data_IF_570084909148
#
_entry.id   IF_570084909148
#
_cell.length_a   1.000
_cell.length_b   1.000
_cell.length_c   1.000
_cell.angle_alpha   90.00
_cell.angle_beta   90.00
_cell.angle_gamma   90.00
#
_symmetry.space_group_name_H-M   'P 1'
#
loop_
_entity.id
_entity.type
_entity.pdbx_description
1 polymer ?
#
# COMPACT_ATOMS: atom_id res chain seq x y z
N UNK A 1 -16.38 -115.68 65.74
CA UNK A 1 -14.96 -115.09 65.02
C UNK A 1 -15.04 -114.61 63.83
N UNK A 2 -15.70 -115.58 62.45
CA UNK A 2 -14.95 -115.69 61.08
C UNK A 2 -16.13 -113.96 60.74
N UNK A 3 -16.67 -113.79 61.19
CA UNK A 3 -18.20 -112.61 60.07
C UNK A 3 -17.30 -111.57 61.11
N UNK A 4 -17.02 -111.40 61.82
CA UNK A 4 -16.22 -109.89 62.99
C UNK A 4 -14.95 -109.64 62.46
N UNK A 5 -14.20 -110.69 62.09
CA UNK A 5 -12.80 -110.71 61.32
C UNK A 5 -13.22 -109.98 59.74
N UNK A 6 -14.17 -111.04 59.12
CA UNK A 6 -14.42 -110.37 57.32
C UNK A 6 -14.91 -108.96 57.30
N UNK A 7 -15.89 -108.59 58.54
CA UNK A 7 -15.96 -107.14 58.41
C UNK A 7 -15.39 -106.22 59.12
N UNK A 8 -14.20 -106.51 59.73
CA UNK A 8 -13.04 -105.45 59.97
C UNK A 8 -12.51 -105.33 58.53
N UNK A 9 -11.89 -106.52 57.87
CA UNK A 9 -10.98 -106.59 56.70
C UNK A 9 -11.96 -105.67 55.85
N UNK A 10 -13.20 -105.67 55.58
CA UNK A 10 -14.03 -105.17 54.60
C UNK A 10 -13.82 -103.08 55.13
N UNK A 11 -14.30 -103.26 56.13
CA UNK A 11 -14.17 -101.91 56.95
C UNK A 11 -12.91 -101.15 56.64
N UNK A 12 -11.98 -102.12 56.60
CA UNK A 12 -10.49 -101.59 56.06
C UNK A 12 -9.86 -101.62 55.23
N UNK A 13 -10.93 -102.01 54.52
CA UNK A 13 -10.11 -101.99 52.92
C UNK A 13 -11.03 -100.43 52.36
N UNK A 14 -12.44 -100.47 53.13
CA UNK A 14 -13.08 -99.32 52.44
C UNK A 14 -12.69 -98.45 53.09
N UNK A 15 -12.37 -97.68 54.10
CA UNK A 15 -11.26 -96.65 54.65
C UNK A 15 -10.39 -96.39 54.09
N UNK A 16 -9.18 -97.73 53.25
CA UNK A 16 -8.16 -97.40 52.82
C UNK A 16 -8.46 -96.55 51.32
N UNK A 17 -9.44 -97.14 51.06
CA UNK A 17 -10.17 -96.82 49.51
C UNK A 17 -10.59 -95.07 49.64
N UNK A 18 -11.39 -95.04 50.56
CA UNK A 18 -11.96 -93.89 51.10
C UNK A 18 -10.60 -92.69 51.20
N UNK A 19 -10.17 -92.94 51.97
CA UNK A 19 -8.53 -92.02 52.16
C UNK A 19 -7.77 -91.94 50.98
N UNK A 20 -7.60 -93.26 49.98
CA UNK A 20 -7.04 -93.04 48.59
C UNK A 20 -7.96 -92.19 47.92
N UNK A 21 -9.10 -92.39 47.96
CA UNK A 21 -9.67 -91.55 46.91
C UNK A 21 -9.58 -89.73 46.91
N UNK A 22 -10.04 -89.65 48.78
CA UNK A 22 -9.60 -88.22 49.06
C UNK A 22 -8.51 -87.70 48.93
N UNK A 23 -7.47 -88.55 48.92
CA UNK A 23 -6.06 -88.00 48.79
C UNK A 23 -5.97 -87.81 46.84
N UNK A 24 -6.03 -88.72 46.02
CA UNK A 24 -6.31 -88.34 45.05
C UNK A 24 -6.75 -86.89 44.24
N UNK A 25 -8.04 -87.02 45.20
CA UNK A 25 -8.59 -85.88 45.19
C UNK A 25 -8.11 -84.31 45.37
N UNK A 26 -7.09 -84.33 46.65
CA UNK A 26 -6.47 -83.24 46.87
C UNK A 26 -5.59 -82.95 46.30
N UNK A 27 -4.75 -84.11 45.50
CA UNK A 27 -3.77 -84.12 44.58
C UNK A 27 -4.24 -83.13 43.47
N UNK A 28 -5.48 -83.77 42.71
CA UNK A 28 -5.91 -83.02 42.03
C UNK A 28 -5.82 -81.65 41.68
N UNK A 29 -6.88 -81.43 42.85
CA UNK A 29 -7.17 -79.83 43.36
C UNK A 29 -6.45 -79.14 43.25
N UNK A 30 -5.33 -79.26 44.34
CA UNK A 30 -3.70 -78.55 44.59
C UNK A 30 -3.55 -78.47 43.26
N UNK A 31 -3.15 -79.34 42.60
CA UNK A 31 -2.56 -79.08 41.00
C UNK A 31 -2.91 -78.54 40.43
N UNK A 32 -4.33 -78.53 39.88
CA UNK A 32 -5.12 -77.45 39.25
C UNK A 32 -4.87 -76.47 40.11
N UNK A 33 -4.88 -75.91 41.39
CA UNK A 33 -4.73 -74.59 41.66
C UNK A 33 -3.48 -74.42 41.52
N UNK A 34 -2.04 -74.74 41.55
CA UNK A 34 -0.95 -74.31 41.31
C UNK A 34 -0.77 -73.90 39.64
N UNK A 35 -1.40 -74.68 38.88
CA UNK A 35 -1.70 -74.24 37.26
C UNK A 35 -2.37 -73.28 36.99
N UNK A 36 -3.66 -73.39 37.86
CA UNK A 36 -4.21 -71.21 37.74
C UNK A 36 -2.97 -70.56 38.48
N UNK A 37 -2.65 -70.32 39.32
CA UNK A 37 -1.51 -69.22 40.00
C UNK A 37 -0.36 -69.48 39.33
N UNK A 38 0.36 -70.35 38.16
CA UNK A 38 1.22 -70.21 37.44
C UNK A 38 0.80 -69.20 36.23
N UNK A 39 -0.52 -69.99 35.25
CA UNK A 39 -0.87 -68.84 34.38
C UNK A 39 -0.95 -67.31 34.97
N UNK A 40 -1.73 -67.39 36.50
CA UNK A 40 -2.12 -66.06 36.60
C UNK A 40 -0.59 -65.13 36.72
N UNK A 41 0.37 -65.94 37.40
CA UNK A 41 1.51 -65.36 37.57
C UNK A 41 2.43 -65.05 35.84
N UNK A 42 2.22 -65.65 35.12
CA UNK A 42 2.68 -65.52 33.68
C UNK A 42 2.21 -64.26 32.92
N UNK A 43 0.88 -64.30 33.18
CA UNK A 43 -0.28 -62.87 32.71
C UNK A 43 0.31 -62.10 33.44
N UNK A 44 0.18 -62.18 34.35
CA UNK A 44 0.84 -60.74 35.31
C UNK A 44 2.26 -60.69 34.73
N UNK A 45 3.20 -61.49 34.75
CA UNK A 45 4.39 -61.36 34.42
C UNK A 45 4.28 -60.12 32.77
N UNK A 46 3.75 -60.78 31.84
CA UNK A 46 3.47 -60.41 30.75
C UNK A 46 3.10 -58.41 30.36
N UNK A 47 1.77 -59.03 31.22
CA UNK A 47 1.33 -57.25 31.35
C UNK A 47 2.77 -56.46 32.56
N UNK A 48 3.33 -56.60 32.71
CA UNK A 48 4.49 -55.77 34.05
C UNK A 48 5.42 -55.43 32.56
N UNK A 49 5.76 -56.85 31.87
CA UNK A 49 6.57 -56.14 30.63
C UNK A 49 6.24 -55.19 29.79
N UNK A 50 4.79 -54.88 29.19
CA UNK A 50 4.00 -54.48 28.46
C UNK A 50 3.96 -52.65 29.35
N UNK A 51 3.60 -52.70 30.43
CA UNK A 51 4.22 -51.72 31.02
C UNK A 51 5.07 -50.67 31.30
N UNK A 52 5.90 -51.70 31.18
CA UNK A 52 7.66 -51.23 31.38
C UNK A 52 8.11 -50.65 29.82
N UNK A 53 8.06 -51.29 28.87
CA UNK A 53 8.01 -50.95 27.83
C UNK A 53 7.33 -49.61 27.42
N UNK A 54 5.83 -49.68 27.24
CA UNK A 54 4.85 -48.30 27.61
C UNK A 54 5.93 -46.85 28.38
N UNK A 55 5.69 -47.37 29.43
CA UNK A 55 6.71 -46.59 30.16
C UNK A 55 8.01 -45.68 29.57
N UNK A 56 8.87 -46.61 29.00
CA UNK A 56 10.10 -46.37 28.45
C UNK A 56 9.65 -45.58 27.51
N UNK A 57 8.40 -45.87 26.17
CA UNK A 57 8.44 -44.99 25.37
C UNK A 57 7.63 -43.28 25.72
N UNK A 58 7.52 -43.03 27.34
CA UNK A 58 6.46 -42.14 27.69
C UNK A 58 7.81 -41.60 27.97
N UNK A 59 8.68 -42.05 28.42
CA UNK A 59 10.37 -41.12 28.81
C UNK A 59 11.28 -41.03 27.88
N UNK A 60 10.96 -41.24 26.92
CA UNK A 60 11.59 -40.99 25.43
C UNK A 60 11.00 -39.83 25.05
N UNK A 61 9.68 -40.08 24.91
CA UNK A 61 8.39 -38.48 24.52
C UNK A 61 8.18 -37.55 25.44
N UNK A 62 8.82 -37.80 26.63
CA UNK A 62 8.97 -35.99 27.83
C UNK A 62 10.12 -35.87 27.46
N UNK A 63 11.75 -36.33 27.31
CA UNK A 63 12.76 -36.05 27.12
C UNK A 63 12.81 -35.14 25.58
N UNK A 64 12.07 -35.29 24.70
CA UNK A 64 12.09 -35.00 23.30
C UNK A 64 11.20 -33.44 23.24
N UNK A 65 9.75 -33.78 24.33
CA UNK A 65 9.02 -32.52 24.57
C UNK A 65 9.79 -30.96 25.57
N UNK A 66 10.91 -31.75 26.06
CA UNK A 66 11.75 -30.88 26.86
C UNK A 66 12.66 -29.85 26.43
N UNK A 67 12.91 -31.54 25.21
CA UNK A 67 14.11 -30.54 24.18
C UNK A 67 13.75 -29.40 23.16
N UNK A 68 12.19 -29.90 22.73
CA UNK A 68 11.24 -28.91 21.98
C UNK A 68 11.00 -27.56 22.60
N UNK A 69 10.43 -27.76 24.07
CA UNK A 69 10.71 -26.35 24.48
C UNK A 69 11.50 -25.87 25.15
N UNK A 70 13.07 -26.35 24.97
CA UNK A 70 13.92 -25.48 25.30
C UNK A 70 14.01 -24.92 24.19
N UNK A 71 14.04 -25.15 23.14
CA UNK A 71 14.27 -24.96 21.90
C UNK A 71 13.47 -23.54 21.64
N UNK A 72 11.89 -23.48 22.00
CA UNK A 72 11.41 -22.68 21.66
C UNK A 72 11.47 -21.40 22.66
N UNK A 73 11.65 -21.53 23.52
CA UNK A 73 12.29 -21.19 24.78
C UNK A 73 13.50 -20.07 24.42
N UNK A 74 14.36 -20.75 23.64
CA UNK A 74 15.37 -19.78 22.87
C UNK A 74 15.16 -18.96 21.73
N UNK A 75 14.27 -19.69 20.91
CA UNK A 75 13.46 -18.78 19.51
C UNK A 75 12.86 -17.29 20.10
N UNK A 76 12.27 -17.35 21.43
CA UNK A 76 11.62 -16.51 22.06
C UNK A 76 12.44 -15.71 22.80
N UNK A 77 13.67 -15.87 22.91
CA UNK A 77 14.50 -15.09 23.73
C UNK A 77 14.82 -14.16 22.60
N UNK A 78 15.40 -14.64 21.31
CA UNK A 78 15.74 -14.49 20.06
C UNK A 78 14.80 -12.94 19.53
N UNK A 79 13.77 -13.71 19.35
CA UNK A 79 12.88 -12.93 19.01
C UNK A 79 12.70 -11.48 19.75
N UNK A 80 12.76 -11.73 21.21
CA UNK A 80 12.86 -10.91 22.25
C UNK A 80 13.88 -9.65 21.81
N UNK A 81 14.95 -10.06 21.66
CA UNK A 81 16.16 -9.22 21.32
C UNK A 81 16.11 -8.51 20.06
N UNK A 82 15.64 -9.05 19.10
CA UNK A 82 15.21 -8.21 17.94
C UNK A 82 14.65 -7.16 18.06
N UNK A 83 13.79 -7.34 18.79
CA UNK A 83 12.41 -6.70 18.93
C UNK A 83 12.47 -5.27 19.63
N UNK A 84 13.79 -5.54 20.68
CA UNK A 84 13.96 -4.99 21.62
C UNK A 84 15.44 -3.97 20.68
N UNK A 85 15.53 -4.09 19.74
CA UNK A 85 16.50 -3.48 18.76
C UNK A 85 16.01 -2.51 17.80
N UNK A 86 14.96 -3.30 17.24
CA UNK A 86 13.53 -2.53 16.49
C UNK A 86 13.77 -1.37 17.44
N UNK A 87 12.95 -1.55 18.28
CA UNK A 87 12.26 -0.18 19.24
C UNK A 87 13.31 0.66 19.52
N UNK A 88 14.59 0.66 19.86
CA UNK A 88 15.71 1.18 20.00
C UNK A 88 15.82 1.96 18.94
N UNK A 89 15.73 1.49 17.80
CA UNK A 89 16.02 2.25 16.22
C UNK A 89 15.23 2.92 15.85
N UNK A 90 13.92 2.63 16.02
CA UNK A 90 12.70 3.72 16.27
C UNK A 90 12.50 5.06 17.03
N UNK A 91 13.12 4.39 18.21
CA UNK A 91 13.25 5.46 18.99
C UNK A 91 14.11 6.78 18.67
N UNK A 92 15.28 6.24 17.96
CA UNK A 92 16.09 7.09 17.38
C UNK A 92 15.46 7.90 16.58
N UNK A 93 15.20 7.41 14.90
CA UNK A 93 14.20 7.77 14.17
C UNK A 93 13.40 8.50 14.46
N UNK A 94 12.27 8.55 15.61
CA UNK A 94 11.15 9.56 16.41
C UNK A 94 12.31 10.30 17.11
N UNK A 95 13.41 10.81 17.54
CA UNK A 95 13.88 11.98 18.06
C UNK A 95 14.73 12.81 16.65
N UNK A 96 15.07 11.98 15.55
CA UNK A 96 15.21 12.93 14.47
C UNK A 96 14.42 13.18 13.47
N UNK A 97 13.07 12.48 13.78
CA UNK A 97 11.97 13.48 12.93
C UNK A 97 11.36 14.52 13.85
N UNK A 98 11.74 14.42 15.58
CA UNK A 98 11.06 15.85 16.53
C UNK A 98 12.66 17.05 15.89
N UNK A 99 13.95 16.27 15.88
CA UNK A 99 14.38 17.50 14.82
C UNK A 99 14.15 18.39 14.37
N UNK A 100 13.61 17.53 13.40
CA UNK A 100 13.42 17.79 11.91
C UNK A 100 12.18 18.69 12.24
N UNK A 101 11.44 18.32 12.72
CA UNK A 101 9.89 19.24 13.42
C UNK A 101 10.46 20.36 13.97
N UNK A 102 11.40 20.51 14.90
CA UNK A 102 12.23 22.04 15.52
C UNK A 102 12.98 22.62 14.43
N UNK A 103 13.80 22.00 13.60
CA UNK A 103 14.30 22.72 13.09
C UNK A 103 13.59 23.28 11.76
N UNK A 104 12.24 23.06 11.19
CA UNK A 104 10.85 23.08 10.21
C UNK A 104 10.44 24.57 10.87
N UNK A 105 10.08 24.09 12.34
CA UNK A 105 9.70 24.98 13.01
C UNK A 105 10.73 26.41 13.04
N UNK A 106 11.73 26.55 13.38
CA UNK A 106 12.59 27.25 13.25
C UNK A 106 12.98 27.92 11.90
N UNK A 107 12.77 26.69 10.94
CA UNK A 107 12.74 27.91 9.46
C UNK A 107 11.45 28.57 9.29
N UNK A 108 10.32 27.44 9.72
CA UNK A 108 8.42 28.96 9.32
C UNK A 108 8.97 29.84 10.39
N UNK A 109 9.28 30.04 11.40
CA UNK A 109 9.64 31.07 12.19
C UNK A 109 10.48 32.17 11.49
N UNK A 110 11.64 31.56 10.81
CA UNK A 110 12.61 32.69 10.27
C UNK A 110 11.98 33.24 8.45
N UNK A 111 10.98 32.54 7.73
CA UNK A 111 10.57 32.70 6.82
C UNK A 111 9.45 33.79 7.42
N UNK A 112 8.63 33.77 8.21
CA UNK A 112 7.39 34.38 8.84
C UNK A 112 8.40 35.69 9.25
N UNK A 113 9.48 35.32 9.67
CA UNK A 113 10.30 36.92 10.14
C UNK A 113 10.53 37.46 9.03
N UNK A 114 11.68 37.31 8.02
CA UNK A 114 11.62 37.10 6.41
C UNK A 114 10.93 38.13 5.46
N UNK A 115 9.18 37.53 5.60
CA UNK A 115 8.05 37.84 5.40
C UNK A 115 7.91 39.33 6.07
N UNK A 116 8.02 39.20 6.95
CA UNK A 116 7.47 40.35 7.78
C UNK A 116 8.72 41.49 7.56
N UNK A 117 9.96 41.25 7.49
CA UNK A 117 11.38 42.04 6.85
C UNK A 117 10.87 42.39 5.36
N UNK A 118 10.27 42.09 5.09
CA UNK A 118 10.12 42.54 2.95
C UNK A 118 8.78 43.21 3.32
N UNK A 119 7.81 43.13 3.96
CA UNK A 119 6.30 43.82 4.33
C UNK A 119 6.81 44.95 4.64
N UNK A 120 8.19 45.56 5.89
CA UNK A 120 8.35 46.42 6.75
C UNK A 120 9.46 47.28 5.74
N UNK A 121 10.22 46.31 4.58
CA UNK A 121 11.35 47.20 4.01
C UNK A 121 10.72 47.49 2.88
N UNK A 122 9.90 48.50 3.15
CA UNK A 122 9.01 48.99 1.48
C UNK A 122 9.81 49.07 0.29
N UNK A 123 9.90 48.25 -0.46
CA UNK A 123 10.06 47.62 -1.73
C UNK A 123 9.86 46.49 -1.90
N UNK A 124 8.69 46.00 -2.24
CA UNK A 124 7.69 45.77 -3.08
C UNK A 124 6.43 46.92 -3.06
N UNK A 125 6.74 47.72 -3.94
CA UNK A 125 5.27 48.30 -4.77
C UNK A 125 4.28 47.03 -4.72
N UNK A 126 3.45 46.86 -3.91
CA UNK A 126 2.35 45.91 -4.41
C UNK A 126 2.14 45.66 -5.89
N UNK A 127 2.65 44.98 -6.54
CA UNK A 127 2.42 45.02 -7.72
C UNK A 127 1.20 44.47 -8.12
N UNK A 128 0.15 45.56 -8.17
CA UNK A 128 -1.11 45.60 -8.00
C UNK A 128 -1.75 45.72 -9.58
N UNK A 129 -1.91 44.73 -10.06
CA UNK A 129 -2.81 45.21 -11.28
C UNK A 129 -4.43 45.17 -11.08
N UNK A 130 -4.34 46.57 -11.10
CA UNK A 130 -5.57 46.63 -10.66
C UNK A 130 -6.97 46.09 -11.63
N UNK A 131 -6.66 45.79 -12.71
CA UNK A 131 -7.91 44.85 -13.73
C UNK A 131 -7.93 43.83 -13.00
N UNK A 132 -6.77 42.90 -13.02
CA UNK A 132 -6.91 41.69 -11.92
C UNK A 132 -7.64 41.44 -10.62
N UNK A 133 -7.21 42.69 -10.30
CA UNK A 133 -8.49 42.58 -8.67
C UNK A 133 -9.54 42.79 -9.02
N UNK A 134 -9.60 43.94 -9.61
CA UNK A 134 -11.25 43.94 -10.01
C UNK A 134 -11.77 42.93 -10.67
N UNK A 135 -11.74 41.90 -11.83
CA UNK A 135 -12.24 41.12 -12.19
C UNK A 135 -11.79 39.99 -11.03
N UNK A 136 -10.99 39.78 -10.39
CA UNK A 136 -11.29 38.95 -9.33
C UNK A 136 -12.47 39.30 -8.07
N UNK A 137 -12.36 40.59 -7.66
CA UNK A 137 -13.52 41.27 -6.74
C UNK A 137 -14.98 40.74 -6.81
N UNK A 138 -15.12 40.85 -8.66
CA UNK A 138 -16.35 40.75 -8.76
C UNK A 138 -16.99 39.31 -9.25
N UNK A 139 -15.68 37.75 -9.49
CA UNK A 139 -16.13 36.99 -9.33
C UNK A 139 -16.16 36.08 -7.72
N UNK A 140 -17.70 35.09 -8.26
CA UNK A 140 -18.29 33.98 -6.65
C UNK A 140 -17.18 33.43 -6.79
N UNK A 141 -17.20 33.02 -5.44
CA UNK A 141 -16.50 31.16 -4.93
C UNK A 141 -17.10 30.34 -6.43
N UNK A 142 -16.55 28.70 -6.28
CA UNK A 142 -16.86 27.70 -6.74
C UNK A 142 -17.43 28.04 -8.58
N UNK A 143 -17.17 29.43 -8.81
CA UNK A 143 -17.68 29.43 -10.20
C UNK A 143 -16.65 29.34 -11.67
N UNK A 144 -16.85 29.62 -12.53
CA UNK A 144 -15.61 29.65 -13.68
C UNK A 144 -15.19 31.35 -13.61
N UNK A 145 -13.53 31.14 -13.88
CA UNK A 145 -13.06 33.12 -13.19
C UNK A 145 -12.80 33.22 -15.11
N UNK A 146 -13.16 34.03 -15.67
CA UNK A 146 -12.68 34.28 -17.31
C UNK A 146 -11.51 35.12 -16.48
N UNK A 147 -10.20 35.70 -17.03
CA UNK A 147 -9.01 36.12 -17.03
C UNK A 147 -8.56 36.11 -18.18
N UNK A 148 -9.27 36.06 -19.66
CA UNK A 148 -8.56 36.41 -20.46
C UNK A 148 -8.44 37.88 -20.74
N UNK A 149 -7.41 37.57 -22.19
CA UNK A 149 -7.39 39.37 -22.45
C UNK A 149 -7.05 40.32 -21.05
N UNK A 150 -6.31 40.10 -20.19
CA UNK A 150 -5.96 40.95 -19.04
C UNK A 150 -4.79 41.57 -18.91
N UNK A 151 -3.99 41.03 -19.95
CA UNK A 151 -2.23 41.23 -20.05
C UNK A 151 -1.91 40.67 -18.86
N UNK A 152 -2.11 39.95 -18.60
CA UNK A 152 -1.62 38.86 -17.42
C UNK A 152 0.22 38.63 -17.88
N UNK A 153 1.07 38.69 -17.04
CA UNK A 153 2.27 38.17 -17.18
C UNK A 153 2.81 37.53 -15.85
N UNK A 154 4.11 36.43 -16.15
CA UNK A 154 4.33 35.51 -15.29
C UNK A 154 4.22 36.22 -13.52
N UNK A 155 4.21 37.13 -13.25
CA UNK A 155 4.41 38.24 -11.99
C UNK A 155 2.82 37.79 -11.45
N UNK A 156 1.95 38.13 -12.36
CA UNK A 156 0.74 37.62 -11.47
C UNK A 156 -0.05 36.66 -11.44
N UNK A 157 0.77 35.56 -11.61
CA UNK A 157 0.25 34.38 -11.57
C UNK A 157 0.01 33.71 -10.36
N UNK A 158 1.01 34.63 -8.84
CA UNK A 158 0.81 33.92 -7.80
C UNK A 158 -0.46 34.89 -7.06
N UNK A 159 -1.03 36.04 -7.77
CA UNK A 159 -1.75 36.65 -7.59
C UNK A 159 -3.39 36.00 -7.61
N UNK A 160 -3.45 35.30 -9.36
CA UNK A 160 -4.65 34.52 -10.25
C UNK A 160 -4.32 33.34 -8.67
N UNK A 161 -3.54 32.46 -8.55
CA UNK A 161 -3.30 31.01 -7.77
C UNK A 161 -4.39 31.47 -6.63
N UNK A 162 -3.54 32.69 -5.72
CA UNK A 162 -4.46 33.01 -4.28
C UNK A 162 -5.88 33.37 -4.78
N UNK A 163 -5.73 33.97 -5.52
CA UNK A 163 -7.06 34.60 -5.24
C UNK A 163 -7.82 34.05 -6.19
N UNK A 164 -8.03 33.48 -7.25
CA UNK A 164 -8.82 32.51 -8.08
C UNK A 164 -9.25 30.90 -7.67
N UNK A 165 -7.54 30.48 -7.72
CA UNK A 165 -7.75 29.23 -7.90
C UNK A 165 -7.52 28.53 -5.72
N UNK A 166 -7.08 29.25 -4.60
CA UNK A 166 -7.60 29.09 -3.33
C UNK A 166 -8.47 30.05 -2.90
N UNK A 167 -8.59 30.90 -2.88
CA UNK A 167 -9.67 31.58 -2.08
C UNK A 167 -11.35 31.38 -2.82
N UNK A 168 -11.13 31.97 -3.75
CA UNK A 168 -12.55 31.60 -5.01
C UNK A 168 -12.69 30.40 -5.14
N UNK A 169 -11.76 28.81 -5.16
CA UNK A 169 -11.42 27.42 -5.05
C UNK A 169 -12.61 27.50 -6.99
N UNK A 170 -12.20 28.16 -8.18
CA UNK A 170 -12.81 28.14 -9.06
C UNK A 170 -12.64 26.78 -9.62
N UNK A 171 -13.52 26.62 -10.44
CA UNK A 171 -13.65 24.95 -11.28
C UNK A 171 -13.32 25.09 -12.45
N UNK A 172 -13.26 26.34 -12.97
CA UNK A 172 -13.03 26.93 -14.18
C UNK A 172 -11.92 28.22 -14.31
N UNK A 173 -10.77 28.20 -14.88
CA UNK A 173 -10.08 29.28 -15.18
C UNK A 173 -9.37 29.27 -16.46
N UNK A 174 -9.96 30.43 -16.91
CA UNK A 174 -9.57 30.86 -18.49
C UNK A 174 -8.43 31.86 -18.65
N UNK A 175 -7.18 31.46 -18.96
CA UNK A 175 -5.64 32.81 -18.84
C UNK A 175 -5.84 32.71 -20.25
N UNK A 176 -6.36 32.63 -21.44
CA UNK A 176 -6.30 32.67 -22.73
C UNK A 176 -5.74 34.53 -22.93
N UNK A 177 -5.35 34.69 -24.32
CA UNK A 177 -4.69 35.67 -24.84
C UNK A 177 -3.88 36.83 -23.88
N UNK A 178 -3.16 36.12 -22.92
CA UNK A 178 -2.09 36.55 -22.01
C UNK A 178 -0.77 36.57 -22.50
N UNK A 179 0.01 36.94 -21.81
CA UNK A 179 1.78 37.02 -21.86
C UNK A 179 2.41 35.97 -20.45
N UNK A 180 1.50 35.12 -20.33
CA UNK A 180 1.89 33.74 -19.44
C UNK A 180 3.20 33.08 -20.15
N UNK A 181 4.40 33.15 -19.77
CA UNK A 181 5.73 32.30 -20.26
C UNK A 181 5.76 30.60 -19.47
N UNK A 182 6.43 29.99 -20.18
CA UNK A 182 6.84 28.45 -19.28
C UNK A 182 6.50 28.67 -17.82
N UNK A 183 7.43 30.19 -17.22
CA UNK A 183 7.47 30.27 -16.07
C UNK A 183 6.42 30.40 -15.08
N UNK A 184 5.40 31.17 -16.01
CA UNK A 184 4.06 31.00 -15.21
C UNK A 184 3.01 29.79 -14.91
N UNK A 185 3.58 29.00 -16.51
CA UNK A 185 2.64 28.02 -16.61
C UNK A 185 3.26 27.33 -15.63
N UNK A 186 4.47 26.94 -15.10
CA UNK A 186 4.89 25.78 -14.08
C UNK A 186 4.34 26.51 -12.91
N UNK A 187 4.35 27.67 -12.40
CA UNK A 187 4.35 28.03 -11.05
C UNK A 187 2.57 27.80 -10.64
N UNK A 188 1.43 27.60 -11.95
CA UNK A 188 -0.01 27.16 -11.88
C UNK A 188 0.23 25.94 -12.21
N UNK A 189 1.28 24.96 -12.65
CA UNK A 189 1.29 22.98 -12.77
C UNK A 189 1.89 23.18 -11.04
N UNK A 190 2.68 23.55 -10.09
CA UNK A 190 2.68 23.40 -9.22
C UNK A 190 1.53 23.81 -7.87
N UNK A 191 0.66 24.74 -8.47
CA UNK A 191 -0.59 25.08 -7.31
C UNK A 191 -1.22 23.48 -7.77
N UNK A 192 -1.29 23.05 -8.77
CA UNK A 192 -2.58 21.87 -9.55
C UNK A 192 -2.16 20.45 -8.81
N UNK A 193 -1.17 20.58 -8.16
CA UNK A 193 -0.49 19.31 -7.24
C UNK A 193 -1.36 19.13 -5.92
N UNK A 194 -1.95 20.02 -5.16
CA UNK A 194 -2.71 19.90 -4.55
C UNK A 194 -4.49 20.12 -4.19
N UNK A 195 -4.55 20.84 -5.69
CA UNK A 195 -6.27 21.23 -5.81
C UNK A 195 -6.80 19.68 -6.48
N UNK A 196 -7.97 19.92 -5.90
CA UNK A 196 -8.56 19.15 -5.95
C UNK A 196 -10.49 19.39 -6.76
N UNK A 197 -10.25 20.54 -7.26
CA UNK A 197 -11.51 21.44 -7.96
C UNK A 197 -11.55 21.93 -8.78
N UNK A 198 -10.40 22.31 -9.49
CA UNK A 198 -10.07 23.12 -10.81
C UNK A 198 -10.48 21.65 -12.30
N UNK A 199 -11.05 21.76 -13.23
CA UNK A 199 -11.70 21.11 -13.95
C UNK A 199 -11.54 21.42 -15.08
N UNK A 200 -11.25 22.54 -15.25
CA UNK A 200 -10.87 23.27 -16.79
C UNK A 200 -10.03 24.28 -16.87
N UNK A 201 -8.66 24.89 -17.33
CA UNK A 201 -7.84 25.10 -17.25
C UNK A 201 -7.03 25.73 -18.77
N UNK A 202 -7.39 26.99 -19.63
CA UNK A 202 -7.19 27.25 -20.49
C UNK A 202 -6.09 28.21 -20.49
N UNK A 203 -4.83 28.00 -21.42
CA UNK A 203 -3.57 28.74 -21.44
C UNK A 203 -4.09 29.35 -23.46
N UNK A 204 -5.21 29.59 -23.86
CA UNK A 204 -4.78 29.67 -25.41
C UNK A 204 -4.11 30.77 -25.81
N UNK A 205 -3.08 31.19 -26.59
CA UNK A 205 -2.81 32.33 -26.90
C UNK A 205 -1.51 32.66 -26.47
N UNK A 206 -0.94 32.21 -25.48
CA UNK A 206 0.12 32.50 -24.75
C UNK A 206 1.78 32.09 -24.58
N UNK A 207 2.57 32.12 -23.91
CA UNK A 207 3.90 31.85 -24.68
C UNK A 207 4.24 30.31 -23.41
N UNK A 208 3.10 29.47 -22.96
CA UNK A 208 3.69 28.40 -22.30
C UNK A 208 5.01 27.24 -22.78
N UNK A 209 4.95 27.49 -24.10
CA UNK A 209 6.23 26.35 -24.94
C UNK A 209 6.36 25.27 -24.36
N UNK A 210 7.40 24.20 -24.76
CA UNK A 210 7.30 22.93 -24.48
C UNK A 210 7.68 22.93 -23.30
N UNK A 211 8.40 24.00 -22.57
CA UNK A 211 9.04 23.99 -21.21
C UNK A 211 8.23 24.03 -20.13
N UNK A 212 6.89 24.49 -20.95
CA UNK A 212 5.49 24.82 -19.56
C UNK A 212 4.91 23.81 -20.09
N UNK A 213 4.46 23.05 -20.62
CA UNK A 213 3.96 21.86 -20.89
C UNK A 213 4.39 20.62 -20.47
N UNK A 214 5.64 20.75 -20.29
CA UNK A 214 6.62 19.82 -19.74
C UNK A 214 6.13 20.00 -18.05
N UNK A 215 6.40 21.24 -17.13
CA UNK A 215 5.86 20.89 -16.02
C UNK A 215 4.66 20.69 -16.46
N UNK A 216 3.97 21.55 -16.85
CA UNK A 216 2.38 20.58 -16.43
C UNK A 216 1.94 19.31 -16.70
N UNK A 217 2.85 18.73 -17.62
CA UNK A 217 2.38 17.03 -18.03
C UNK A 217 3.07 16.39 -16.83
N UNK A 218 4.63 16.89 -15.86
CA UNK A 218 4.81 15.64 -14.82
C UNK A 218 3.97 16.17 -13.29
N UNK A 219 3.23 17.21 -13.41
CA UNK A 219 2.22 16.93 -12.29
C UNK A 219 0.89 16.30 -12.59
N UNK A 220 0.61 16.80 -13.69
CA UNK A 220 -0.71 16.21 -14.32
C UNK A 220 -0.53 14.33 -14.25
N UNK A 221 0.52 14.11 -14.85
CA UNK A 221 0.92 12.60 -14.96
C UNK A 221 0.74 12.37 -13.21
N UNK A 222 0.24 12.60 -12.60
CA UNK A 222 0.00 12.44 -11.09
C UNK A 222 -1.44 11.90 -11.01
N UNK A 223 -1.89 10.96 -10.62
CA UNK A 223 -3.39 10.87 -10.44
C UNK A 223 -4.15 11.07 -9.39
N UNK A 224 -3.56 12.39 -8.88
CA UNK A 224 -4.57 13.32 -8.35
C UNK A 224 -4.92 14.93 -8.52
N UNK A 225 -4.51 14.84 -10.05
CA UNK A 225 -5.57 15.80 -10.59
C UNK A 225 -6.81 15.30 -11.56
N UNK A 226 -7.86 15.85 -10.71
CA UNK A 226 -9.26 16.29 -11.45
C UNK A 226 -9.75 16.92 -12.68
N UNK A 227 -8.30 17.43 -12.81
CA UNK A 227 -8.45 18.62 -14.82
C UNK A 227 -8.90 17.86 -15.13
N UNK A 228 -10.17 17.96 -16.33
CA UNK A 228 -11.26 17.10 -16.90
C UNK A 228 -10.67 18.03 -18.76
N UNK A 229 -10.15 18.80 -18.79
CA UNK A 229 -10.03 20.20 -20.00
C UNK A 229 -8.61 20.79 -19.97
N UNK A 230 -7.61 20.68 -20.89
CA UNK A 230 -6.74 21.79 -20.97
C UNK A 230 -6.64 22.29 -22.11
N UNK A 231 -6.84 23.75 -22.15
CA UNK A 231 -6.33 24.08 -23.26
C UNK A 231 -4.49 25.42 -23.48
N UNK A 232 -4.07 24.59 -24.76
CA UNK A 232 -3.05 24.87 -24.68
C UNK A 232 -2.70 25.17 -26.26
N UNK A 233 -4.15 25.98 -26.84
CA UNK A 233 -3.74 26.14 -28.12
C UNK A 233 -2.66 27.50 -28.57
N UNK A 234 -1.73 27.94 -29.63
CA UNK A 234 -1.52 29.19 -30.05
C UNK A 234 0.01 29.59 -28.80
N UNK A 235 0.54 28.53 -28.26
CA UNK A 235 1.53 28.21 -27.24
C UNK A 235 2.81 27.84 -27.81
N UNK A 236 3.08 27.90 -29.19
CA UNK A 236 4.79 27.53 -29.48
C UNK A 236 5.06 26.69 -29.47
N UNK A 237 3.90 25.36 -29.16
CA UNK A 237 4.32 23.76 -28.35
C UNK A 237 5.21 22.95 -29.64
N UNK A 238 5.93 22.32 -30.00
CA UNK A 238 6.62 21.60 -30.76
C UNK A 238 6.58 20.13 -30.58
N UNK A 239 6.88 19.20 -31.40
CA UNK A 239 6.96 17.85 -31.18
C UNK A 239 7.46 17.80 -29.86
N UNK A 240 8.43 17.98 -28.84
CA UNK A 240 8.72 17.90 -27.69
C UNK A 240 7.93 18.19 -26.75
N UNK A 241 6.77 18.96 -27.18
CA UNK A 241 6.09 19.00 -26.04
C UNK A 241 5.04 18.28 -26.06
N UNK A 242 4.83 17.56 -27.42
CA UNK A 242 3.56 17.01 -27.70
C UNK A 242 4.38 15.88 -27.58
N UNK A 243 5.31 15.13 -27.06
CA UNK A 243 6.16 13.88 -26.66
C UNK A 243 5.48 13.88 -24.92
N UNK A 244 5.61 14.92 -24.45
CA UNK A 244 5.60 15.23 -23.15
C UNK A 244 3.90 15.19 -22.58
N UNK A 245 3.08 15.85 -23.43
CA UNK A 245 1.81 15.47 -23.38
C UNK A 245 1.46 14.26 -23.72
N UNK A 246 2.07 12.90 -24.77
CA UNK A 246 1.81 11.55 -25.07
C UNK A 246 2.32 10.82 -23.92
N UNK A 247 3.46 11.32 -23.39
CA UNK A 247 3.51 10.72 -22.22
C UNK A 247 2.91 10.63 -21.01
N UNK A 248 2.64 12.00 -20.34
CA UNK A 248 1.21 12.29 -19.45
C UNK A 248 0.24 11.47 -20.26
N UNK A 249 -0.36 11.49 -20.76
CA UNK A 249 -1.61 11.20 -21.11
C UNK A 249 -1.51 9.50 -21.00
N UNK A 250 -0.50 8.42 -20.68
CA UNK A 250 -0.29 7.56 -20.41
C UNK A 250 -0.58 6.85 -19.52
N UNK A 251 -0.29 7.63 -18.23
CA UNK A 251 -0.87 7.57 -16.77
C UNK A 251 -2.20 8.63 -16.63
N UNK A 252 -2.15 9.60 -17.31
CA UNK A 252 -3.46 10.45 -16.72
C UNK A 252 -4.94 10.15 -17.98
N UNK A 253 -6.09 9.31 -16.84
CA UNK A 253 -6.73 8.70 -17.79
C UNK A 253 -7.91 9.89 -17.08
N UNK A 254 -8.23 11.39 -16.51
CA UNK A 254 -8.67 12.29 -15.96
C UNK A 254 -9.27 13.61 -17.27
N UNK A 255 -7.77 13.74 -17.89
CA UNK A 255 -8.32 14.98 -19.27
C UNK A 255 -9.22 14.26 -20.18
N UNK A 256 -10.06 14.93 -20.61
CA UNK A 256 -10.96 14.33 -21.86
C UNK A 256 -10.66 15.02 -22.73
N UNK A 257 -10.32 16.76 -22.64
CA UNK A 257 -10.38 17.42 -23.70
C UNK A 257 -9.15 18.09 -23.53
N UNK A 258 -8.40 17.90 -24.76
CA UNK A 258 -6.95 18.57 -24.79
C UNK A 258 -7.06 19.59 -26.07
N UNK A 259 -6.60 21.01 -26.50
CA UNK A 259 -6.75 21.71 -27.42
C UNK A 259 -5.10 22.12 -27.62
N UNK A 260 -4.40 21.69 -28.41
CA UNK A 260 -3.19 21.95 -29.10
C UNK A 260 -3.39 22.84 -30.77
N UNK A 261 -4.70 23.22 -30.85
CA UNK A 261 -4.63 23.73 -32.20
C UNK A 261 -3.74 24.93 -32.31
N UNK A 262 -3.02 25.46 -33.88
CA UNK A 262 -2.41 26.77 -33.77
C UNK A 262 -1.10 27.01 -32.91
N UNK A 263 -0.91 25.23 -33.19
CA UNK A 263 0.90 25.37 -32.53
C UNK A 263 2.30 25.12 -33.71
N UNK A 264 3.36 24.43 -33.18
CA UNK A 264 4.18 24.01 -34.35
C UNK A 264 4.42 22.65 -34.27
N UNK A 265 3.57 21.40 -33.83
CA UNK A 265 3.44 20.21 -33.91
C UNK A 265 3.43 19.56 -35.14
N UNK A 266 4.38 18.72 -35.98
CA UNK A 266 5.01 18.14 -36.82
C UNK A 266 3.65 16.66 -36.95
N UNK A 267 4.03 16.35 -37.96
CA UNK A 267 3.63 14.42 -38.48
C UNK A 267 4.33 13.28 -37.21
N UNK A 268 5.27 14.05 -36.72
CA UNK A 268 6.12 13.61 -35.76
C UNK A 268 5.53 13.32 -34.12
N UNK A 269 5.09 14.66 -34.05
CA UNK A 269 4.17 14.94 -32.42
C UNK A 269 2.43 14.02 -32.70
N UNK A 270 2.31 14.45 -33.68
CA UNK A 270 1.01 13.99 -33.97
C UNK A 270 0.75 12.22 -34.25
N UNK A 271 1.88 11.90 -34.57
CA UNK A 271 2.43 10.42 -34.10
C UNK A 271 2.02 9.62 -32.88
N UNK A 272 3.41 10.65 -32.14
CA UNK A 272 3.42 10.58 -30.75
C UNK A 272 1.69 10.53 -29.97
N UNK A 273 1.29 11.45 -29.89
CA UNK A 273 -0.23 11.53 -29.01
C UNK A 273 -0.84 10.17 -29.87
N UNK A 274 -1.11 9.89 -30.89
CA UNK A 274 -1.87 9.37 -31.81
C UNK A 274 -1.68 8.14 -31.29
N UNK A 275 -0.62 7.27 -31.28
CA UNK A 275 -0.21 6.11 -30.75
C UNK A 275 -0.25 6.44 -29.15
N UNK A 276 -0.19 7.14 -28.60
CA UNK A 276 -0.80 6.68 -27.01
C UNK A 276 -2.10 6.77 -26.75
N UNK A 277 -2.86 7.38 -27.54
CA UNK A 277 -4.23 7.56 -27.86
C UNK A 277 -4.94 6.18 -28.37
N UNK A 278 -4.27 5.52 -29.17
CA UNK A 278 -4.63 4.34 -29.98
C UNK A 278 -4.71 3.11 -28.92
N UNK A 279 -3.25 3.04 -27.60
CA UNK A 279 -2.97 1.73 -27.15
C UNK A 279 -3.09 1.97 -25.62
N UNK A 280 -3.10 3.46 -25.07
CA UNK A 280 -2.99 3.76 -23.59
C UNK A 280 -3.45 4.49 -22.54
N UNK A 281 -4.24 5.44 -23.35
CA UNK A 281 -5.28 6.18 -22.97
C UNK A 281 -6.48 6.10 -23.77
N UNK A 282 -7.55 6.10 -22.93
CA UNK A 282 -9.33 5.79 -23.05
C UNK A 282 -9.94 6.85 -22.25
N UNK A 283 -9.73 7.96 -21.79
CA UNK A 283 -10.25 9.02 -21.12
C UNK A 283 -10.49 10.09 -22.32
N UNK A 284 -9.36 10.28 -22.93
CA UNK A 284 -9.27 11.82 -23.79
C UNK A 284 -10.69 11.21 -25.28
N UNK A 285 -11.43 12.64 -25.11
CA UNK A 285 -12.57 11.75 -25.68
C UNK A 285 -12.34 13.42 -26.95
N UNK A 286 -12.00 14.32 -26.54
CA UNK A 286 -11.56 15.32 -27.99
C UNK A 286 -9.95 16.23 -27.84
N UNK A 287 -9.13 15.53 -29.07
CA UNK A 287 -8.02 16.63 -29.10
C UNK A 287 -7.92 16.96 -30.62
N UNK A 288 -7.85 18.48 -30.36
CA UNK A 288 -7.74 19.75 -31.03
C UNK A 288 -6.26 20.15 -31.73
N UNK A 289 -5.93 19.72 -33.02
CA UNK A 289 -4.96 19.57 -33.48
C UNK A 289 -5.00 21.01 -35.06
N UNK A 290 -6.04 21.29 -35.25
CA UNK A 290 -6.05 22.25 -36.41
C UNK A 290 -5.05 23.31 -36.36
N UNK A 291 -4.30 23.67 -37.74
CA UNK A 291 -3.69 24.66 -37.91
C UNK A 291 -2.21 24.71 -37.34
N UNK A 292 -1.74 23.30 -37.33
CA UNK A 292 -0.61 23.14 -36.68
C UNK A 292 0.12 23.14 -37.96
N UNK A 293 1.08 24.20 -37.76
CA UNK A 293 1.97 24.54 -39.78
C UNK A 293 2.39 23.23 -40.33
N UNK A 294 2.77 22.46 -39.39
CA UNK A 294 3.29 20.89 -40.23
C UNK A 294 2.59 19.50 -40.30
N UNK A 295 1.72 19.97 -40.06
CA UNK A 295 0.75 18.32 -40.16
C UNK A 295 0.29 18.36 -41.32
N UNK A 296 1.07 17.19 -41.93
CA UNK A 296 0.68 16.57 -43.29
C UNK A 296 -0.60 15.96 -43.53
N UNK A 297 -1.07 15.35 -44.83
CA UNK A 297 -2.40 13.94 -44.70
C UNK A 297 -1.93 13.08 -44.43
N UNK A 298 -0.35 12.67 -44.10
CA UNK A 298 0.53 11.58 -44.14
C UNK A 298 0.07 11.17 -42.35
N UNK A 299 0.13 12.00 -41.79
CA UNK A 299 -0.89 12.06 -40.04
C UNK A 299 -1.88 11.49 -40.12
N UNK A 300 -2.98 11.67 -41.08
CA UNK A 300 -4.37 11.18 -40.77
C UNK A 300 -4.28 9.75 -41.65
N UNK A 301 -3.28 8.95 -41.63
CA UNK A 301 -3.48 7.57 -41.68
C UNK A 301 -2.60 6.60 -40.78
N UNK A 302 -2.38 7.10 -39.38
CA UNK A 302 -2.35 5.93 -38.07
C UNK A 302 -3.04 6.23 -37.13
#
# INVERSE_FOLDING_TARGET
>A
MRPMVADIIKNKHQLKEQIQKMSEQCYKNNSSYIKELQETNQCLNAHVEQLNEALYHEKIRLKDLQTEFQQLKASILEDRAQINQLQNELQYEREDLTRIDECCNKQEIQINQLADKINTKGVLSTYENPQLEHCLSKSQPHTAIDLSEQQLFDRDIETVIKQAVIEKECTRLDLGYNAITAKGAAIIAESLKYNTILEELDFHNNHVSDLGVHSLAEILSSNNSILRALGLGSNGITDNGAEHLAEMLKTNQTITWLALAVNQISDRGVKLLANTLAYQNTSLLVLSLHVNKSISDASVDT
#
